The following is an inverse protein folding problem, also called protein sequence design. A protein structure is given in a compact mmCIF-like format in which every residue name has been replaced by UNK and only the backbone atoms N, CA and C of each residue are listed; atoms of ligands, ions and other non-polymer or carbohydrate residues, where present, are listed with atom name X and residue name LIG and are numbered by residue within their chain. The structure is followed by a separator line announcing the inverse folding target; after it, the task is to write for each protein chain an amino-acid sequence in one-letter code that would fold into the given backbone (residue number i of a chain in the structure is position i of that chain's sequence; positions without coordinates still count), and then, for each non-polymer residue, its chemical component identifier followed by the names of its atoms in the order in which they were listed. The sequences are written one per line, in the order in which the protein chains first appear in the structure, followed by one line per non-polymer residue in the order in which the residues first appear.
data_IF_038883876914
#
_entry.id   IF_038883876914
#
_cell.length_a   1.000
_cell.length_b   1.000
_cell.length_c   1.000
_cell.angle_alpha   90.00
_cell.angle_beta   90.00
_cell.angle_gamma   90.00
#
_symmetry.space_group_name_H-M   'P 1'
#
loop_
_entity.id
_entity.type
_entity.pdbx_description
1 polymer ?
#
# COMPACT_ATOMS: atom_id res chain seq x y z
N UNK A 1 62.00 -35.09 -95.15
CA UNK A 1 60.97 -35.44 -94.61
C UNK A 1 59.96 -36.39 -93.94
N UNK A 2 60.44 -37.34 -92.71
CA UNK A 2 59.62 -37.59 -91.76
C UNK A 2 59.27 -37.62 -90.72
N UNK A 3 58.40 -37.37 -90.47
CA UNK A 3 57.99 -36.98 -88.83
C UNK A 3 57.70 -37.79 -88.04
N UNK A 4 58.87 -38.13 -86.87
CA UNK A 4 57.94 -39.13 -85.57
C UNK A 4 56.95 -38.81 -84.37
N UNK A 5 56.05 -39.31 -85.31
CA UNK A 5 54.95 -39.71 -84.81
C UNK A 5 54.78 -39.78 -83.40
N UNK A 6 54.35 -39.16 -82.10
CA UNK A 6 54.39 -39.30 -80.62
C UNK A 6 53.59 -40.06 -80.45
N UNK A 7 53.55 -40.90 -79.76
CA UNK A 7 52.50 -41.78 -79.05
C UNK A 7 52.22 -41.26 -77.68
N UNK A 8 50.67 -41.48 -77.71
CA UNK A 8 49.93 -40.77 -76.69
C UNK A 8 49.53 -41.86 -75.94
N UNK A 9 49.93 -41.89 -74.58
CA UNK A 9 48.92 -42.93 -73.73
C UNK A 9 47.81 -42.86 -74.00
N UNK A 10 47.00 -43.75 -73.70
CA UNK A 10 45.53 -44.11 -73.46
C UNK A 10 45.36 -43.43 -72.30
N UNK A 11 44.39 -42.70 -72.29
CA UNK A 11 43.57 -41.73 -71.44
C UNK A 11 42.50 -43.39 -70.24
N UNK A 12 42.75 -43.81 -69.68
CA UNK A 12 41.87 -44.50 -69.25
C UNK A 12 40.48 -44.15 -68.92
N UNK A 13 39.71 -44.12 -69.24
CA UNK A 13 38.63 -43.58 -68.92
C UNK A 13 37.69 -44.57 -67.77
N UNK A 14 37.32 -43.49 -66.83
CA UNK A 14 36.91 -44.33 -65.41
C UNK A 14 35.74 -44.81 -66.25
N UNK A 15 35.19 -46.64 -65.78
CA UNK A 15 33.99 -47.01 -66.61
C UNK A 15 32.52 -46.38 -66.23
N UNK A 16 31.85 -45.98 -66.66
CA UNK A 16 30.71 -45.41 -65.68
C UNK A 16 30.24 -46.51 -64.79
N UNK A 17 30.22 -47.40 -64.27
CA UNK A 17 29.74 -48.37 -63.00
C UNK A 17 30.69 -48.15 -62.35
N UNK A 18 31.99 -47.70 -62.25
CA UNK A 18 32.87 -47.42 -61.12
C UNK A 18 32.43 -46.01 -60.70
N UNK A 19 31.98 -44.56 -61.74
CA UNK A 19 31.62 -43.66 -60.96
C UNK A 19 30.08 -43.99 -60.70
N UNK A 20 29.47 -44.41 -60.74
CA UNK A 20 28.18 -45.14 -60.10
C UNK A 20 27.84 -45.48 -58.74
N UNK A 21 28.89 -46.53 -58.95
CA UNK A 21 29.41 -47.24 -57.42
C UNK A 21 30.10 -46.08 -56.25
N UNK A 22 30.67 -45.44 -56.92
CA UNK A 22 31.67 -44.19 -56.17
C UNK A 22 30.39 -43.15 -55.67
N UNK A 23 29.27 -42.86 -56.20
CA UNK A 23 28.52 -41.67 -56.00
C UNK A 23 27.37 -42.72 -55.10
N UNK A 24 27.37 -44.01 -55.18
CA UNK A 24 26.70 -44.55 -54.47
C UNK A 24 27.11 -45.09 -52.84
N UNK A 25 28.39 -44.96 -52.75
CA UNK A 25 29.39 -45.54 -51.29
C UNK A 25 29.63 -43.79 -51.28
N UNK A 26 29.26 -42.61 -51.86
CA UNK A 26 29.62 -41.03 -51.27
C UNK A 26 27.99 -40.65 -50.34
N UNK A 27 27.13 -41.37 -51.16
CA UNK A 27 25.63 -41.10 -50.96
C UNK A 27 25.37 -42.06 -49.82
N UNK A 28 25.94 -43.20 -49.32
CA UNK A 28 25.55 -43.77 -48.62
C UNK A 28 26.08 -43.37 -47.02
N UNK A 29 27.12 -42.83 -46.64
CA UNK A 29 28.17 -42.40 -45.87
C UNK A 29 27.17 -40.98 -45.41
N UNK A 30 26.72 -40.01 -46.33
CA UNK A 30 25.80 -38.95 -46.04
C UNK A 30 24.56 -39.03 -44.99
N UNK A 31 23.92 -40.52 -45.13
CA UNK A 31 23.15 -40.57 -44.24
C UNK A 31 23.23 -41.30 -43.19
N UNK A 32 23.91 -41.88 -43.00
CA UNK A 32 24.66 -42.17 -41.40
C UNK A 32 24.89 -41.31 -40.60
N UNK A 33 25.26 -39.93 -40.69
CA UNK A 33 25.58 -38.82 -39.68
C UNK A 33 23.71 -39.12 -38.74
N UNK A 34 24.45 -40.06 -37.19
CA UNK A 34 23.48 -40.06 -36.16
C UNK A 34 22.93 -38.43 -36.26
N UNK A 35 21.56 -38.32 -35.99
CA UNK A 35 21.00 -36.73 -35.48
C UNK A 35 22.21 -36.46 -34.30
N UNK A 36 22.75 -35.60 -34.34
CA UNK A 36 23.82 -35.12 -33.40
C UNK A 36 23.34 -35.29 -32.21
N UNK A 37 23.85 -35.91 -31.21
CA UNK A 37 23.37 -36.07 -29.89
C UNK A 37 23.70 -34.88 -28.82
N UNK A 38 24.48 -33.65 -29.66
CA UNK A 38 24.75 -32.72 -28.77
C UNK A 38 23.83 -31.84 -29.53
N UNK A 39 23.15 -30.67 -29.06
CA UNK A 39 22.63 -29.53 -29.31
C UNK A 39 23.06 -28.18 -28.60
N UNK A 40 23.53 -27.42 -29.40
CA UNK A 40 24.28 -26.01 -28.60
C UNK A 40 23.20 -25.17 -28.52
N UNK A 41 23.33 -24.39 -27.31
CA UNK A 41 22.30 -23.37 -26.82
C UNK A 41 23.18 -21.82 -26.39
N UNK A 42 22.68 -21.21 -26.96
CA UNK A 42 23.22 -19.43 -26.46
C UNK A 42 22.03 -18.99 -25.95
N UNK A 43 21.90 -18.44 -24.70
CA UNK A 43 21.35 -17.70 -24.44
C UNK A 43 21.02 -16.63 -24.33
N UNK A 44 20.34 -15.30 -24.41
CA UNK A 44 20.47 -14.25 -24.38
C UNK A 44 19.35 -13.84 -23.34
N UNK A 45 19.23 -12.22 -23.57
CA UNK A 45 18.50 -11.40 -23.35
C UNK A 45 17.60 -11.07 -24.28
N UNK A 46 16.15 -10.47 -24.17
CA UNK A 46 15.07 -9.48 -25.52
C UNK A 46 15.99 -8.89 -26.49
N UNK A 47 16.46 -7.88 -25.88
CA UNK A 47 17.94 -7.23 -26.45
C UNK A 47 19.17 -7.73 -27.30
N UNK A 48 19.65 -9.28 -26.96
CA UNK A 48 20.47 -9.91 -27.68
C UNK A 48 21.57 -9.65 -26.72
N UNK A 49 21.67 -9.45 -25.55
CA UNK A 49 23.12 -9.19 -24.84
C UNK A 49 22.82 -10.40 -23.66
N UNK A 50 24.30 -10.64 -23.78
CA UNK A 50 24.49 -11.75 -22.85
C UNK A 50 23.96 -11.83 -21.28
N UNK A 51 23.87 -12.50 -20.94
CA UNK A 51 23.45 -12.66 -19.33
C UNK A 51 23.80 -13.73 -18.32
N UNK A 52 24.34 -13.31 -17.44
CA UNK A 52 25.06 -13.40 -16.05
C UNK A 52 24.28 -14.84 -14.89
N UNK A 53 24.16 -15.92 -14.30
CA UNK A 53 23.65 -16.16 -13.17
C UNK A 53 22.77 -16.97 -13.37
N UNK A 54 22.14 -17.60 -14.83
CA UNK A 54 21.33 -17.95 -15.52
C UNK A 54 21.77 -19.57 -14.90
N UNK A 55 20.58 -20.28 -14.60
CA UNK A 55 20.87 -21.93 -14.38
C UNK A 55 19.57 -22.25 -15.50
N UNK A 56 20.29 -23.25 -16.31
CA UNK A 56 19.73 -24.24 -17.50
C UNK A 56 19.30 -25.50 -16.80
N UNK A 57 17.96 -26.03 -17.45
CA UNK A 57 18.22 -27.52 -17.03
C UNK A 57 17.33 -27.91 -17.84
N UNK A 58 17.45 -29.42 -18.78
CA UNK A 58 17.06 -30.10 -19.44
C UNK A 58 15.98 -30.98 -19.03
N UNK A 59 15.04 -31.58 -19.13
CA UNK A 59 14.09 -32.90 -18.76
C UNK A 59 14.22 -33.63 -20.09
N UNK A 60 14.64 -34.96 -19.93
CA UNK A 60 14.96 -35.56 -21.22
C UNK A 60 16.21 -35.66 -21.63
N UNK A 61 17.52 -34.83 -20.98
CA UNK A 61 18.93 -34.76 -21.09
C UNK A 61 19.63 -33.91 -20.50
N UNK A 62 20.82 -34.54 -20.53
CA UNK A 62 22.14 -33.57 -19.67
C UNK A 62 22.24 -31.84 -20.36
N UNK A 63 22.40 -31.31 -19.19
CA UNK A 63 22.86 -30.28 -19.32
C UNK A 63 24.49 -29.89 -19.35
N UNK A 64 25.05 -29.56 -20.60
CA UNK A 64 26.58 -29.59 -20.13
C UNK A 64 27.10 -27.37 -20.17
N UNK A 65 27.41 -26.79 -19.26
CA UNK A 65 27.82 -25.50 -19.55
C UNK A 65 29.38 -25.39 -19.70
N UNK A 66 29.36 -24.72 -20.75
CA UNK A 66 30.76 -23.95 -21.83
C UNK A 66 31.00 -22.91 -20.97
N UNK A 67 30.04 -22.23 -21.20
CA UNK A 67 30.58 -21.12 -20.72
C UNK A 67 29.37 -20.11 -20.24
N UNK A 68 29.04 -18.62 -19.51
CA UNK A 68 27.92 -18.03 -18.66
C UNK A 68 26.73 -18.28 -19.49
N UNK A 69 26.75 -18.19 -21.01
CA UNK A 69 25.89 -18.06 -21.59
C UNK A 69 25.41 -19.11 -22.98
N UNK A 70 26.82 -20.45 -23.06
CA UNK A 70 26.67 -21.38 -24.10
C UNK A 70 26.57 -22.26 -23.24
N UNK A 71 25.41 -23.31 -23.81
CA UNK A 71 25.54 -24.81 -23.28
C UNK A 71 25.18 -25.95 -24.23
N UNK A 72 25.30 -26.62 -23.73
CA UNK A 72 25.41 -27.97 -24.29
C UNK A 72 24.64 -28.84 -23.83
N UNK A 73 23.79 -29.36 -24.63
CA UNK A 73 22.87 -30.39 -24.11
C UNK A 73 22.48 -31.69 -25.05
N UNK A 74 23.15 -32.55 -24.27
CA UNK A 74 23.08 -34.29 -24.69
C UNK A 74 21.74 -34.87 -24.14
N UNK A 75 20.95 -35.16 -25.20
CA UNK A 75 19.65 -36.09 -25.13
C UNK A 75 19.67 -36.91 -26.60
N UNK A 76 19.57 -37.79 -26.20
CA UNK A 76 18.96 -39.09 -27.42
C UNK A 76 17.69 -38.72 -28.27
N UNK A 77 16.39 -37.87 -27.68
CA UNK A 77 15.22 -37.88 -28.04
C UNK A 77 15.09 -36.16 -27.25
N UNK A 78 13.43 -35.34 -28.06
CA UNK A 78 13.22 -34.18 -27.73
C UNK A 78 13.40 -34.23 -26.35
N UNK A 79 13.79 -32.74 -25.85
CA UNK A 79 14.07 -32.49 -24.41
C UNK A 79 13.20 -31.14 -24.16
N UNK A 80 12.84 -31.23 -23.03
CA UNK A 80 12.32 -29.84 -22.69
C UNK A 80 13.63 -28.82 -21.88
N UNK A 81 13.58 -27.65 -22.47
CA UNK A 81 14.85 -26.55 -22.03
C UNK A 81 14.47 -25.97 -20.71
N UNK A 82 14.15 -25.50 -19.72
CA UNK A 82 14.32 -24.81 -18.80
C UNK A 82 14.86 -23.58 -18.42
N UNK A 83 14.83 -22.65 -18.89
CA UNK A 83 16.03 -21.54 -18.08
C UNK A 83 15.51 -20.91 -17.22
N UNK A 84 16.19 -21.02 -16.09
CA UNK A 84 16.02 -20.22 -14.62
C UNK A 84 16.94 -19.02 -14.50
N UNK A 85 16.14 -17.87 -13.94
CA UNK A 85 17.23 -16.58 -12.94
C UNK A 85 16.59 -16.55 -12.00
N UNK A 86 17.48 -16.14 -11.25
CA UNK A 86 16.65 -15.94 -9.65
C UNK A 86 15.43 -16.69 -9.12
N UNK A 87 15.76 -18.21 -9.59
CA UNK A 87 15.07 -19.00 -9.24
C UNK A 87 13.46 -18.90 -10.05
N UNK A 88 12.80 -17.92 -10.80
CA UNK A 88 12.14 -17.61 -11.81
C UNK A 88 12.60 -18.78 -13.09
N UNK A 89 11.72 -19.08 -13.31
CA UNK A 89 11.16 -19.78 -15.18
C UNK A 89 11.35 -18.36 -15.76
N UNK A 90 12.32 -18.09 -16.74
CA UNK A 90 12.21 -16.91 -18.15
C UNK A 90 12.34 -17.83 -19.30
N UNK A 91 12.22 -19.04 -19.44
CA UNK A 91 12.12 -19.62 -20.95
C UNK A 91 11.74 -20.84 -20.35
N UNK A 92 10.53 -21.41 -21.26
CA UNK A 92 10.50 -22.79 -21.58
C UNK A 92 9.87 -23.66 -22.81
N UNK A 93 10.59 -24.38 -23.49
CA UNK A 93 10.78 -25.00 -24.23
C UNK A 93 10.78 -26.24 -24.43
N UNK A 94 10.01 -26.97 -25.63
CA UNK A 94 10.08 -28.41 -25.69
C UNK A 94 11.45 -28.11 -27.07
N UNK A 95 12.64 -28.88 -27.12
CA UNK A 95 13.61 -28.89 -28.23
C UNK A 95 14.05 -30.14 -29.25
N UNK A 96 14.27 -29.84 -30.38
CA UNK A 96 14.52 -30.87 -31.32
C UNK A 96 16.09 -31.28 -30.84
N UNK A 97 16.45 -32.02 -31.38
CA UNK A 97 17.67 -33.00 -31.62
C UNK A 97 18.75 -31.84 -32.80
N UNK A 98 19.89 -32.00 -32.59
CA UNK A 98 20.86 -31.72 -33.88
C UNK A 98 21.11 -30.20 -34.34
N UNK A 99 21.04 -29.51 -33.50
CA UNK A 99 21.29 -28.09 -33.82
C UNK A 99 21.93 -27.06 -33.35
N UNK A 100 21.68 -25.40 -33.36
CA UNK A 100 22.51 -24.89 -32.75
C UNK A 100 20.91 -23.91 -32.88
N UNK A 101 20.76 -23.21 -31.17
CA UNK A 101 19.68 -22.67 -30.88
C UNK A 101 20.39 -20.94 -29.73
N UNK A 102 19.50 -20.17 -30.32
CA UNK A 102 19.71 -19.04 -29.92
C UNK A 102 18.44 -18.55 -29.25
N UNK A 103 18.29 -18.90 -27.51
CA UNK A 103 17.21 -18.94 -26.77
C UNK A 103 16.95 -17.31 -26.23
N UNK A 104 16.07 -16.65 -26.70
CA UNK A 104 15.74 -15.06 -25.82
C UNK A 104 14.75 -15.25 -24.94
N UNK A 105 15.49 -15.43 -23.32
CA UNK A 105 15.01 -15.58 -22.61
C UNK A 105 14.03 -14.42 -22.08
N UNK A 106 12.91 -14.42 -21.18
CA UNK A 106 11.72 -13.54 -20.83
C UNK A 106 12.66 -12.43 -19.86
N UNK A 107 13.80 -11.74 -20.35
CA UNK A 107 14.38 -10.87 -19.32
C UNK A 107 14.91 -9.29 -19.67
N UNK A 108 14.69 -8.62 -19.15
CA UNK A 108 14.31 -7.25 -19.55
C UNK A 108 14.93 -6.43 -18.51
N UNK A 109 15.45 -5.20 -19.05
CA UNK A 109 15.71 -3.66 -18.02
C UNK A 109 14.60 -3.50 -18.09
N UNK A 110 14.77 -2.82 -16.68
CA UNK A 110 13.45 -1.95 -15.46
C UNK A 110 13.94 -0.94 -15.09
N UNK A 111 13.41 0.07 -15.48
CA UNK A 111 13.65 1.54 -15.36
C UNK A 111 12.28 2.25 -13.91
N UNK A 112 12.84 2.19 -12.73
CA UNK A 112 11.85 2.71 -11.75
C UNK A 112 11.86 4.19 -11.71
N UNK A 113 10.68 4.09 -11.91
CA UNK A 113 11.34 6.11 -11.20
C UNK A 113 10.52 6.53 -10.03
N UNK A 114 10.97 7.20 -9.18
CA UNK A 114 11.04 7.22 -7.90
C UNK A 114 10.34 8.92 -7.56
N UNK A 115 9.30 9.34 -6.94
CA UNK A 115 8.55 10.21 -6.64
C UNK A 115 9.30 11.24 -6.11
N UNK A 116 10.33 11.01 -5.11
CA UNK A 116 11.35 12.18 -4.56
C UNK A 116 12.77 11.54 -4.22
N UNK A 117 14.31 12.01 -4.40
CA UNK A 117 14.89 11.39 -4.35
C UNK A 117 15.13 10.73 -2.57
N UNK A 118 14.79 11.55 -1.76
CA UNK A 118 14.86 11.23 -0.26
C UNK A 118 14.37 9.85 0.27
N UNK A 119 13.51 9.24 -0.81
CA UNK A 119 12.71 8.00 -0.29
C UNK A 119 13.34 6.50 -0.72
N UNK A 120 13.36 6.12 0.52
CA UNK A 120 14.43 4.10 0.07
C UNK A 120 12.90 3.51 -0.41
N UNK A 121 13.64 3.39 -1.74
CA UNK A 121 12.62 2.20 -2.64
C UNK A 121 12.88 0.63 -2.65
N UNK A 122 12.44 0.05 -2.61
CA UNK A 122 13.06 -1.35 -2.22
C UNK A 122 11.85 -2.09 -3.19
N UNK A 123 12.18 -3.18 -4.19
CA UNK A 123 12.09 -3.55 -5.12
C UNK A 123 12.58 -5.26 -4.96
N UNK A 124 11.30 -6.01 -5.35
CA UNK A 124 11.56 -7.69 -4.60
C UNK A 124 11.22 -8.46 -5.59
N UNK A 125 11.28 -9.18 -5.92
CA UNK A 125 11.03 -10.60 -6.58
C UNK A 125 10.20 -10.82 -6.44
N UNK A 126 8.91 -11.38 -6.73
CA UNK A 126 7.91 -12.36 -6.26
C UNK A 126 8.80 -14.09 -6.59
N UNK A 127 8.14 -14.69 -5.53
CA UNK A 127 9.13 -16.37 -6.29
C UNK A 127 10.64 -16.38 -5.80
N UNK A 128 11.33 -15.33 -5.42
CA UNK A 128 12.55 -15.09 -5.97
C UNK A 128 13.35 -14.41 -4.17
N UNK A 129 14.32 -14.55 -3.69
CA UNK A 129 14.70 -13.61 -2.73
C UNK A 129 15.61 -12.60 -3.01
N UNK A 130 15.69 -12.23 -4.59
CA UNK A 130 16.06 -10.91 -5.18
C UNK A 130 15.40 -9.90 -4.67
N UNK A 131 15.96 -8.66 -3.74
CA UNK A 131 15.38 -7.43 -3.99
C UNK A 131 16.63 -6.66 -4.23
N UNK A 132 16.57 -5.43 -4.83
CA UNK A 132 16.94 -4.61 -5.04
C UNK A 132 16.97 -3.22 -4.28
N UNK A 133 17.51 -2.78 -3.49
CA UNK A 133 17.10 -1.41 -2.74
C UNK A 133 17.87 -0.29 -3.09
N UNK A 134 17.21 1.15 -2.77
CA UNK A 134 17.70 2.53 -4.23
C UNK A 134 17.41 3.87 -2.97
N UNK A 135 18.29 4.91 -2.97
CA UNK A 135 17.87 5.85 -2.23
C UNK A 135 18.76 7.20 -3.52
N UNK A 136 18.34 8.57 -2.85
CA UNK A 136 19.32 9.85 -3.93
C UNK A 136 18.73 9.73 -4.80
N UNK A 137 18.10 8.72 -5.78
CA UNK A 137 17.92 9.79 -7.26
C UNK A 137 16.21 9.68 -7.45
N UNK A 138 15.96 10.49 -8.43
CA UNK A 138 14.51 10.32 -8.98
C UNK A 138 14.33 8.91 -10.32
N UNK A 139 15.63 8.14 -10.63
CA UNK A 139 15.46 7.51 -11.89
C UNK A 139 16.39 6.04 -11.52
N UNK A 140 16.53 4.73 -11.48
CA UNK A 140 17.03 3.81 -11.20
C UNK A 140 16.74 2.80 -12.31
N UNK A 141 17.58 2.19 -13.23
CA UNK A 141 17.71 0.86 -14.11
C UNK A 141 18.50 -0.18 -13.52
N UNK A 142 17.45 -1.04 -13.59
CA UNK A 142 17.94 -2.62 -12.84
C UNK A 142 18.33 -3.42 -13.94
N UNK A 143 18.95 -3.58 -14.66
CA UNK A 143 19.74 -4.08 -15.86
C UNK A 143 19.16 -6.07 -15.66
N UNK A 144 18.55 -6.60 -17.00
CA UNK A 144 18.72 -7.82 -16.78
C UNK A 144 17.90 -8.57 -15.64
N UNK A 145 16.10 -7.82 -15.46
CA UNK A 145 15.52 -8.19 -14.38
C UNK A 145 14.72 -9.72 -15.27
N UNK A 146 13.87 -10.60 -14.72
CA UNK A 146 12.85 -11.26 -15.63
C UNK A 146 11.59 -10.83 -15.35
N UNK A 147 11.05 -11.23 -16.46
CA UNK A 147 9.81 -10.95 -16.32
C UNK A 147 9.21 -11.64 -15.56
N UNK A 148 7.87 -10.95 -14.34
CA UNK A 148 7.57 -11.14 -13.27
C UNK A 148 7.05 -10.38 -12.55
N UNK A 149 6.52 -11.20 -11.93
CA UNK A 149 5.87 -10.16 -10.45
C UNK A 149 6.61 -9.76 -9.50
N UNK A 150 6.58 -8.54 -9.46
CA UNK A 150 7.46 -7.56 -8.52
C UNK A 150 6.79 -6.98 -7.62
N UNK A 151 7.21 -6.79 -5.75
CA UNK A 151 6.69 -6.20 -4.94
C UNK A 151 7.24 -4.86 -4.29
N UNK A 152 7.23 -3.73 -4.98
CA UNK A 152 7.57 -2.66 -4.98
C UNK A 152 6.75 -1.76 -3.49
N UNK A 153 8.73 -1.52 -2.30
CA UNK A 153 7.68 -0.92 -1.11
C UNK A 153 8.97 0.35 -1.05
N UNK A 154 7.90 1.37 -0.92
CA UNK A 154 8.41 3.10 -0.47
C UNK A 154 8.37 3.05 0.75
N UNK A 155 9.86 2.99 1.36
CA UNK A 155 10.00 3.42 2.92
C UNK A 155 10.45 5.19 2.91
N UNK A 156 9.32 5.48 3.46
CA UNK A 156 10.01 7.18 3.87
C UNK A 156 8.84 7.63 5.37
N UNK A 157 8.52 8.62 5.56
CA UNK A 157 7.22 8.74 6.39
C UNK A 157 5.93 8.31 7.06
N UNK A 158 5.72 7.54 5.25
CA UNK A 158 4.95 5.99 5.33
C UNK A 158 5.64 5.09 4.53
N UNK A 159 5.00 3.53 4.68
CA UNK A 159 5.07 2.72 4.16
C UNK A 159 4.26 2.69 2.81
N UNK A 160 4.78 2.43 1.62
CA UNK A 160 3.55 2.88 0.24
C UNK A 160 4.11 1.22 -0.19
N UNK A 161 3.22 0.17 -0.76
CA UNK A 161 3.25 -0.89 -0.96
C UNK A 161 2.47 -1.07 -2.55
N UNK A 162 3.17 -1.65 -3.15
CA UNK A 162 2.53 -2.00 -4.94
C UNK A 162 3.23 -3.31 -5.46
N UNK A 163 2.05 -4.21 -6.00
CA UNK A 163 2.75 -5.20 -6.44
C UNK A 163 2.19 -5.02 -7.97
N UNK A 164 3.26 -5.33 -8.90
CA UNK A 164 3.21 -5.11 -10.27
C UNK A 164 3.55 -6.35 -10.90
N UNK A 165 2.87 -6.86 -12.16
CA UNK A 165 3.29 -7.62 -13.38
C UNK A 165 3.95 -7.14 -14.07
N UNK A 166 5.74 -7.16 -14.46
CA UNK A 166 6.61 -6.42 -15.21
C UNK A 166 6.83 -7.31 -16.44
N UNK A 167 6.49 -6.29 -17.59
CA UNK A 167 7.04 -7.15 -18.43
C UNK A 167 7.84 -6.78 -19.71
N UNK A 168 8.37 -5.41 -19.03
CA UNK A 168 9.33 -4.62 -19.52
C UNK A 168 8.73 -3.15 -19.09
N UNK A 169 10.25 -1.88 -19.86
CA UNK A 169 9.65 -0.67 -19.78
C UNK A 169 9.98 -0.11 -18.15
N UNK A 170 9.14 0.77 -18.27
CA UNK A 170 9.53 2.00 -17.18
C UNK A 170 7.98 1.42 -15.84
N UNK A 171 8.39 1.39 -14.73
CA UNK A 171 7.55 1.45 -13.95
C UNK A 171 7.49 2.73 -12.93
N UNK A 172 6.53 3.80 -13.37
CA UNK A 172 6.51 4.75 -12.51
C UNK A 172 5.31 4.85 -11.58
N UNK A 173 6.17 5.35 -10.37
CA UNK A 173 4.84 5.34 -8.42
C UNK A 173 5.14 6.56 -8.23
N UNK A 174 4.89 8.23 -9.20
CA UNK A 174 5.19 9.20 -9.04
C UNK A 174 2.92 9.68 -8.20
N UNK A 175 2.62 9.03 -9.54
CA UNK A 175 1.33 9.26 -9.51
C UNK A 175 0.38 8.57 -8.85
N UNK A 176 0.78 7.43 -7.96
CA UNK A 176 0.12 6.95 -7.09
C UNK A 176 0.92 7.11 -5.62
N UNK A 177 1.50 7.21 -5.29
CA UNK A 177 2.21 7.85 -4.40
C UNK A 177 1.66 9.44 -3.79
N UNK A 178 1.49 9.98 -5.13
CA UNK A 178 0.45 11.19 -4.74
C UNK A 178 -1.08 10.85 -4.06
N UNK A 179 -1.53 10.22 -4.66
CA UNK A 179 -3.17 9.40 -4.25
C UNK A 179 -3.32 8.78 -3.34
N UNK A 180 -2.12 8.09 -2.62
CA UNK A 180 -1.93 7.73 -1.84
C UNK A 180 -2.01 8.87 -0.51
N UNK A 181 -1.34 9.84 -0.68
CA UNK A 181 -0.80 11.03 0.16
C UNK A 181 -2.04 12.27 0.00
N UNK A 182 -2.76 12.27 -1.06
CA UNK A 182 -4.05 13.21 -0.90
C UNK A 182 -5.08 12.64 -0.26
N UNK A 183 -5.52 11.47 -0.56
CA UNK A 183 -6.57 10.55 -0.04
C UNK A 183 -6.72 10.16 1.48
N UNK A 184 -5.21 10.21 2.22
CA UNK A 184 -4.96 10.56 3.77
C UNK A 184 -5.32 11.73 4.07
N UNK A 185 -4.82 13.06 3.50
CA UNK A 185 -5.55 14.39 3.44
C UNK A 185 -6.54 14.31 3.90
N UNK A 186 -7.73 13.60 2.75
CA UNK A 186 -8.77 13.89 2.71
C UNK A 186 -9.97 13.01 3.98
N UNK A 187 -9.11 11.95 4.33
CA UNK A 187 -9.87 11.14 5.14
C UNK A 187 -9.41 11.84 6.32
N UNK A 188 -8.03 12.29 6.38
CA UNK A 188 -8.01 13.03 7.73
C UNK A 188 -8.88 14.19 8.19
N UNK A 189 -9.35 15.26 6.87
CA UNK A 189 -10.13 16.30 6.64
C UNK A 189 -11.14 15.93 7.19
N UNK A 190 -12.10 14.91 7.10
CA UNK A 190 -13.67 14.23 7.09
C UNK A 190 -13.30 13.70 9.08
N UNK A 191 -12.38 13.36 9.07
CA UNK A 191 -12.35 12.90 10.68
C UNK A 191 -12.22 13.90 11.45
N UNK A 192 -11.28 14.91 11.28
CA UNK A 192 -11.18 15.99 12.39
C UNK A 192 -12.77 17.41 12.37
N UNK A 193 -13.68 17.05 10.82
CA UNK A 193 -14.62 18.19 10.91
C UNK A 193 -15.98 17.19 11.63
N UNK A 194 -16.10 15.85 11.55
CA UNK A 194 -17.10 15.11 12.05
C UNK A 194 -17.23 15.77 13.86
N UNK A 195 -15.63 15.23 14.82
CA UNK A 195 -16.30 15.69 16.49
C UNK A 195 -15.69 16.66 16.58
N UNK A 196 -15.12 17.71 16.25
CA UNK A 196 -15.31 19.15 16.08
C UNK A 196 -16.52 20.07 15.84
N UNK A 197 -17.68 19.23 15.09
CA UNK A 197 -19.02 20.05 15.11
C UNK A 197 -19.79 19.70 15.87
N UNK A 198 -19.29 18.20 16.30
CA UNK A 198 -19.57 17.50 17.54
C UNK A 198 -19.95 18.18 18.74
N UNK A 199 -18.91 18.68 19.37
CA UNK A 199 -17.90 19.28 20.35
C UNK A 199 -18.55 20.92 20.01
N UNK A 200 -18.51 21.73 19.13
CA UNK A 200 -18.68 22.84 18.48
C UNK A 200 -20.66 23.20 19.68
N UNK A 201 -21.45 21.47 18.77
CA UNK A 201 -22.86 21.82 18.75
C UNK A 201 -23.12 21.36 20.49
N UNK A 202 -22.06 20.57 21.48
CA UNK A 202 -22.35 19.82 22.36
C UNK A 202 -22.08 21.52 23.41
N UNK A 203 -21.33 22.22 22.67
CA UNK A 203 -20.54 23.60 23.91
C UNK A 203 -21.86 24.59 23.71
N UNK A 204 -22.05 24.63 22.35
CA UNK A 204 -23.49 25.46 22.88
C UNK A 204 -24.75 25.31 22.74
N UNK A 205 -24.81 23.97 23.43
CA UNK A 205 -25.69 23.51 24.07
C UNK A 205 -25.82 23.64 25.69
N UNK A 206 -24.35 22.86 26.11
CA UNK A 206 -23.93 23.64 27.56
C UNK A 206 -24.12 25.50 27.53
N UNK A 207 -23.93 25.94 27.01
CA UNK A 207 -23.84 27.11 27.15
C UNK A 207 -25.82 27.76 27.49
N UNK A 208 -26.71 27.56 26.21
CA UNK A 208 -28.07 27.16 26.68
C UNK A 208 -28.74 26.84 27.89
N UNK A 209 -27.92 25.68 28.44
CA UNK A 209 -28.24 24.92 29.38
C UNK A 209 -27.84 25.67 31.08
N UNK A 210 -26.59 26.33 30.81
CA UNK A 210 -26.43 27.40 31.65
C UNK A 210 -26.85 28.91 31.88
N UNK A 211 -27.32 29.11 31.07
CA UNK A 211 -28.30 30.00 30.81
C UNK A 211 -30.01 30.30 31.44
N UNK A 212 -30.35 28.65 31.38
CA UNK A 212 -31.67 28.13 31.75
C UNK A 212 -31.24 27.88 33.35
N UNK A 213 -30.49 27.13 34.00
CA UNK A 213 -30.03 27.51 35.15
C UNK A 213 -30.36 28.52 35.79
N UNK A 214 -29.56 29.34 35.51
CA UNK A 214 -29.47 30.94 35.95
C UNK A 214 -30.42 31.47 36.44
N UNK A 215 -31.55 31.83 34.74
CA UNK A 215 -32.72 32.13 35.12
C UNK A 215 -33.93 31.66 36.13
N UNK A 216 -33.85 30.07 35.63
CA UNK A 216 -34.24 29.70 37.27
C UNK A 216 -33.87 29.68 38.80
N UNK A 217 -32.83 29.70 38.89
CA UNK A 217 -32.26 30.40 40.34
C UNK A 217 -32.72 31.75 40.37
N UNK A 218 -32.64 32.93 39.48
CA UNK A 218 -33.36 33.70 39.91
C UNK A 218 -34.80 34.16 40.00
N UNK A 219 -35.56 33.24 39.37
CA UNK A 219 -37.05 33.23 39.71
C UNK A 219 -36.95 32.87 41.09
N UNK A 220 -36.71 31.47 41.42
CA UNK A 220 -36.31 31.27 42.67
C UNK A 220 -36.49 32.18 43.94
N UNK A 221 -35.45 32.78 43.21
CA UNK A 221 -34.67 34.05 44.59
C UNK A 221 -36.04 35.41 44.68
N UNK A 222 -36.61 35.43 43.65
CA UNK A 222 -37.61 36.59 43.60
C UNK A 222 -39.32 35.84 44.28
N UNK A 223 -38.73 34.91 43.83
CA UNK A 223 -40.48 33.81 44.88
C UNK A 223 -39.96 33.96 46.05
N UNK A 224 -38.80 33.86 46.52
CA UNK A 224 -38.13 34.26 48.08
C UNK A 224 -38.39 35.52 48.48
N UNK A 225 -37.60 36.39 48.24
CA UNK A 225 -38.35 37.72 48.20
C UNK A 225 -39.54 38.55 48.32
N UNK A 226 -40.48 37.93 47.41
CA UNK A 226 -41.68 38.20 47.47
C UNK A 226 -42.69 37.56 48.97
N UNK A 227 -42.44 36.29 49.05
CA UNK A 227 -42.87 35.96 50.18
C UNK A 227 -42.34 36.65 51.43
N UNK A 228 -41.20 36.82 51.76
CA UNK A 228 -40.61 37.82 52.85
C UNK A 228 -41.12 38.81 52.88
N UNK A 229 -41.76 39.42 51.79
CA UNK A 229 -42.21 40.76 51.81
C UNK A 229 -43.83 40.70 52.29
N UNK A 230 -44.76 39.53 51.79
CA UNK A 230 -45.61 39.17 52.49
C UNK A 230 -45.77 38.99 53.97
N UNK A 231 -44.62 38.16 54.30
CA UNK A 231 -44.50 37.62 55.71
C UNK A 231 -44.48 38.93 56.84
N UNK A 232 -43.65 40.09 56.38
CA UNK A 232 -43.01 41.35 57.08
C UNK A 232 -44.68 41.98 57.13
N UNK A 233 -45.30 42.31 55.97
CA UNK A 233 -46.80 43.08 56.10
C UNK A 233 -47.62 42.43 57.09
N UNK A 234 -48.16 41.28 56.84
CA UNK A 234 -48.76 40.11 57.69
C UNK A 234 -48.45 39.99 59.24
N UNK A 235 -46.82 40.29 59.84
CA UNK A 235 -46.35 40.60 60.73
C UNK A 235 -46.62 42.27 61.47
N UNK A 236 -46.44 43.15 60.45
CA UNK A 236 -46.95 44.34 60.77
C UNK A 236 -48.38 44.96 61.12
N UNK A 237 -49.40 44.40 60.62
CA UNK A 237 -50.98 44.28 60.58
C UNK A 237 -51.21 43.43 62.28
N UNK A 238 -50.47 42.43 62.75
CA UNK A 238 -50.42 41.69 63.91
C UNK A 238 -50.23 42.77 65.10
N UNK A 239 -48.65 43.19 64.90
CA UNK A 239 -47.82 43.86 65.53
C UNK A 239 -48.42 45.45 66.13
N UNK A 240 -50.04 46.12 64.90
CA UNK A 240 -51.10 46.99 65.01
C UNK A 240 -52.38 46.82 65.86
N UNK A 241 -52.74 45.47 65.57
CA UNK A 241 -53.36 44.77 66.66
C UNK A 241 -53.41 44.56 68.25
N UNK A 242 -51.98 44.22 68.23
CA UNK A 242 -51.76 44.38 69.77
C UNK A 242 -51.20 45.61 70.60
N UNK A 243 -50.70 46.37 69.62
CA UNK A 243 -50.81 48.02 70.55
C UNK A 243 -52.09 48.63 70.33
N UNK A 244 -53.55 48.22 69.89
CA UNK A 244 -54.33 48.96 70.44
C UNK A 244 -55.25 48.66 71.40
N UNK A 245 -54.78 47.02 71.60
CA UNK A 245 -55.07 46.41 72.76
C UNK A 245 -54.41 46.54 73.69
N UNK A 246 -53.34 47.00 73.71
CA UNK A 246 -52.45 47.48 74.75
C UNK A 246 -53.28 48.95 75.29
N UNK A 247 -53.31 49.54 74.17
CA UNK A 247 -53.59 51.25 75.09
C UNK A 247 -54.96 50.73 75.66
N UNK A 248 -55.42 50.57 75.22
CA UNK A 248 -57.31 50.20 76.22
C UNK A 248 -57.42 49.46 77.35
N UNK A 249 -56.25 48.95 77.81
CA UNK A 249 -55.97 48.56 78.78
C UNK A 249 -55.53 49.34 79.24
N UNK A 250 -54.53 50.34 78.99
CA UNK A 250 -53.61 51.28 79.93
C UNK A 250 -55.18 52.37 80.33
N UNK A 251 -56.00 52.46 79.36
CA UNK A 251 -57.04 54.15 80.06
C UNK A 251 -57.40 53.28 81.28
N UNK A 252 -58.09 51.99 81.11
CA UNK A 252 -58.82 51.61 82.31
C UNK A 252 -58.40 51.34 83.64
N UNK A 253 -56.83 51.38 83.69
CA UNK A 253 -55.66 51.51 84.89
C UNK A 253 -55.34 52.63 84.89
N UNK A 254 -55.80 53.80 84.40
CA UNK A 254 -55.14 55.26 85.18
C UNK A 254 -56.81 55.75 85.37
N UNK A 255 -58.13 55.49 84.98
CA UNK A 255 -59.08 55.90 85.54
C UNK A 255 -59.29 55.87 87.26
N UNK A 256 -59.16 54.36 87.66
CA UNK A 256 -59.09 53.98 88.76
C UNK A 256 -57.99 54.52 89.97
N UNK A 257 -56.82 55.06 89.38
CA UNK A 257 -55.49 55.78 90.19
C UNK A 257 -55.83 56.76 90.28
N UNK A 258 -56.87 57.63 90.11
CA UNK A 258 -56.95 59.12 90.00
C UNK A 258 -58.27 59.63 91.16
N UNK A 259 -59.00 58.62 92.26
CA UNK A 259 -60.09 58.57 93.00
C UNK A 259 -59.80 58.86 94.10
N UNK A 260 -59.96 59.72 95.09
CA UNK A 260 -59.80 59.81 96.85
C UNK A 260 -60.84 59.35 97.23
N UNK A 261 -60.38 58.86 98.56
CA UNK A 261 -61.05 58.03 99.31
C UNK A 261 -62.49 58.68 99.86
N UNK A 262 -63.22 59.50 99.66
CA UNK A 262 -64.57 59.78 99.90
C UNK A 262 -65.21 59.65 98.72
N UNK A 263 -64.84 59.32 97.56
CA UNK A 263 -65.37 58.68 95.98
C UNK A 263 -65.80 57.08 96.27
N UNK A 264 -64.66 56.50 96.81
CA UNK A 264 -64.80 55.17 97.03
C UNK A 264 -66.02 54.68 98.09
N UNK A 265 -66.69 55.60 98.91
CA UNK A 265 -67.44 55.37 100.14
C UNK A 265 -69.03 55.85 99.80
N UNK A 266 -69.23 56.08 98.24
CA UNK A 266 -70.36 56.22 97.84
C UNK A 266 -71.19 55.20 96.88
N UNK A 267 -69.90 54.17 96.71
CA UNK A 267 -70.34 53.07 95.99
C UNK A 267 -70.28 51.81 96.49
N UNK A 268 -70.35 51.53 97.81
CA UNK A 268 -70.70 50.40 98.13
C UNK A 268 -71.89 50.25 98.69
N UNK A 269 -72.71 49.48 98.64
CA UNK A 269 -73.66 49.31 99.51
C UNK A 269 -73.51 48.28 100.74
#
# INVERSE_FOLDING_TARGET
MRSKLKERKPRRNLSPLSTVVFLFLMTSLIVYAEPSTHTLIKIVDQKGRAVNGIVVKAIGGVVRQLNSTHFLVESNTTFVLRVVLYNVTVFQKSLKLGGSFVVKAAIVDMVVKSPSPDLLIEVRLIGSNKSWRFIGKRKYTISQVPVGTYRIVIKGSRNFEKTVYFTGGTVDISEEYRLSREALSIMLATLLSAPSYACYRASKRRGKLQKLKSLKKNEKYERYMGNRDKDARLNGQKNMKVKLVAEGKREVTRGIRRRTLAEILEMLP
#
